data_IF_823670958495
#
_entry.id   IF_823670958495
#
_cell.length_a   1.000
_cell.length_b   1.000
_cell.length_c   1.000
_cell.angle_alpha   90.00
_cell.angle_beta   90.00
_cell.angle_gamma   90.00
#
_symmetry.space_group_name_H-M   'P 1'
#
loop_
_entity.id
_entity.type
_entity.pdbx_description
1 polymer ?
#
# COMPACT_ATOMS: atom_id res chain seq x y z
N UNK A 1 -18.79 -16.52 -6.02
CA UNK A 1 -19.23 -15.02 -4.87
C UNK A 1 -18.41 -13.97 -6.08
N UNK A 2 -18.97 -13.38 -6.28
CA UNK A 2 -18.76 -11.76 -7.24
C UNK A 2 -18.61 -10.83 -5.57
N UNK A 3 -17.45 -10.11 -5.74
CA UNK A 3 -17.28 -8.79 -5.27
C UNK A 3 -17.52 -7.79 -6.17
N UNK A 4 -18.34 -6.95 -5.68
CA UNK A 4 -18.25 -5.53 -6.32
C UNK A 4 -17.63 -4.54 -5.81
N UNK A 5 -16.53 -3.98 -5.99
CA UNK A 5 -15.50 -3.08 -5.70
C UNK A 5 -16.32 -2.17 -5.64
N UNK A 6 -17.36 -1.64 -6.99
CA UNK A 6 -18.03 -0.21 -7.17
C UNK A 6 -18.81 0.35 -5.92
N UNK A 7 -19.42 -0.63 -5.49
CA UNK A 7 -20.01 -0.72 -4.41
C UNK A 7 -19.78 -0.22 -2.89
N UNK A 8 -18.68 -0.51 -2.81
CA UNK A 8 -17.75 -0.85 -1.61
C UNK A 8 -18.14 1.15 -1.17
N UNK A 9 -18.09 1.14 0.75
CA UNK A 9 -18.15 2.45 1.32
C UNK A 9 -16.90 3.10 0.84
N UNK A 10 -16.68 4.45 0.74
CA UNK A 10 -15.55 5.34 0.48
C UNK A 10 -14.20 5.01 1.15
N UNK A 11 -14.49 4.77 2.62
CA UNK A 11 -13.28 4.36 3.42
C UNK A 11 -12.56 2.86 2.96
N UNK A 12 -13.42 1.93 2.58
CA UNK A 12 -13.49 0.89 2.15
C UNK A 12 -12.24 0.95 0.77
N UNK A 13 -12.77 1.50 -0.67
CA UNK A 13 -12.65 2.30 -1.60
C UNK A 13 -10.98 2.55 -1.54
N UNK A 14 -11.20 3.47 -0.38
CA UNK A 14 -9.34 4.36 0.47
C UNK A 14 -8.46 2.76 0.46
N UNK A 15 -9.04 1.84 1.26
CA UNK A 15 -8.11 1.11 1.35
C UNK A 15 -7.82 0.03 0.58
N UNK A 16 -8.33 0.04 -0.51
CA UNK A 16 -8.34 -0.80 -1.76
C UNK A 16 -7.30 0.14 -2.09
N UNK A 17 -7.34 1.09 -2.57
CA UNK A 17 -6.38 2.28 -3.52
C UNK A 17 -4.70 2.34 -2.45
N UNK A 18 -4.99 2.08 -0.80
CA UNK A 18 -3.66 2.22 -0.40
C UNK A 18 -2.84 0.61 0.15
N UNK A 19 -3.59 -0.06 -0.29
CA UNK A 19 -3.21 -1.60 -0.35
C UNK A 19 -2.62 -1.96 -1.82
N UNK A 20 -3.14 -1.42 -3.05
CA UNK A 20 -2.59 -1.30 -4.06
C UNK A 20 -1.38 -0.42 -4.35
N UNK A 21 -1.24 0.75 -4.05
CA UNK A 21 0.01 1.95 -3.62
C UNK A 21 1.11 0.91 -2.66
N UNK A 22 0.90 0.43 -1.94
CA UNK A 22 1.65 -0.33 -1.09
C UNK A 22 2.25 -1.74 -1.94
N UNK A 23 1.77 -2.23 -2.93
CA UNK A 23 1.92 -3.54 -3.41
C UNK A 23 3.03 -2.83 -4.60
N UNK A 24 2.56 -1.96 -5.54
CA UNK A 24 3.48 -1.26 -6.56
C UNK A 24 4.85 -0.45 -5.67
N UNK A 25 4.75 -0.35 -4.83
CA UNK A 25 5.94 0.62 -4.12
C UNK A 25 6.68 -0.38 -4.06
N UNK A 26 6.71 -1.37 -3.14
CA UNK A 26 7.42 -2.63 -3.05
C UNK A 26 7.62 -3.77 -4.30
N UNK A 27 6.72 -3.72 -5.45
CA UNK A 27 7.07 -4.19 -6.59
C UNK A 27 8.30 -3.18 -7.49
N UNK A 28 8.23 -2.12 -7.03
CA UNK A 28 9.10 -0.79 -7.42
C UNK A 28 10.63 -1.13 -6.99
N UNK A 29 10.64 -1.71 -5.84
CA UNK A 29 11.73 -2.02 -5.17
C UNK A 29 12.78 -3.20 -5.25
N UNK A 30 11.58 -4.44 -5.74
CA UNK A 30 11.91 -5.68 -6.07
C UNK A 30 12.96 -5.44 -7.38
N UNK A 31 12.00 -4.46 -8.14
CA UNK A 31 12.64 -4.10 -9.99
C UNK A 31 14.11 -2.92 -9.30
N UNK A 32 14.43 -2.75 -8.53
CA UNK A 32 15.79 -2.18 -8.30
C UNK A 32 15.17 -0.16 -8.99
N UNK A 33 14.40 -0.18 -8.81
CA UNK A 33 13.38 1.48 -9.62
C UNK A 33 13.32 1.78 -9.03
N UNK A 34 13.37 1.94 -7.13
CA UNK A 34 13.06 2.98 -6.28
C UNK A 34 13.88 2.18 -4.74
N UNK A 35 14.34 3.32 -3.58
CA UNK A 35 14.80 2.99 -2.97
C UNK A 35 13.78 2.97 -2.11
N UNK A 36 13.78 2.48 -0.33
CA UNK A 36 13.14 2.36 0.74
C UNK A 36 12.44 3.76 1.22
N UNK A 37 12.67 4.98 0.34
CA UNK A 37 12.42 6.65 0.49
C UNK A 37 11.14 6.88 0.14
N UNK A 38 10.91 5.75 -0.92
CA UNK A 38 9.78 6.33 -1.52
C UNK A 38 8.68 5.60 -0.80
N UNK A 39 8.68 4.69 0.36
CA UNK A 39 7.45 4.48 0.99
C UNK A 39 7.76 5.43 1.82
N UNK A 40 8.78 5.80 2.62
CA UNK A 40 8.50 7.13 3.83
C UNK A 40 7.80 8.45 3.30
N UNK A 41 8.37 8.45 1.79
CA UNK A 41 7.77 9.87 1.34
C UNK A 41 5.99 9.60 1.27
N UNK A 42 5.73 8.45 0.74
CA UNK A 42 4.10 8.23 0.37
C UNK A 42 4.12 8.16 1.82
N UNK A 43 4.36 7.41 2.95
CA UNK A 43 2.98 7.54 4.16
C UNK A 43 3.53 9.12 4.64
N UNK A 44 4.46 9.92 4.45
CA UNK A 44 4.43 11.18 5.04
C UNK A 44 3.44 12.08 4.30
N UNK A 45 2.54 11.67 3.44
CA UNK A 45 1.71 12.31 2.54
C UNK A 45 0.04 11.68 2.78
N UNK A 46 -0.09 10.95 3.93
CA UNK A 46 -1.42 10.24 4.47
C UNK A 46 -1.00 10.93 5.44
N UNK A 47 -2.19 11.68 6.04
CA UNK A 47 -2.90 12.71 7.02
C UNK A 47 -3.76 11.75 7.88
N UNK A 48 -4.60 11.06 7.91
CA UNK A 48 -4.91 10.26 8.40
C UNK A 48 -3.51 9.18 9.05
N UNK A 49 -4.16 8.99 10.63
CA UNK A 49 -3.28 7.96 11.28
C UNK A 49 -3.75 6.30 11.11
N UNK A 50 -4.96 6.38 10.93
CA UNK A 50 -5.32 4.73 10.80
C UNK A 50 -5.14 4.48 9.04
N UNK A 51 -5.46 4.96 8.36
CA UNK A 51 -4.79 4.94 7.08
C UNK A 51 -3.74 4.54 6.71
N UNK A 52 -2.71 5.72 7.65
CA UNK A 52 -1.07 5.57 7.11
C UNK A 52 -0.73 3.97 7.87
N UNK A 53 -1.49 3.75 8.98
CA UNK A 53 -1.17 2.30 9.83
C UNK A 53 -1.82 1.55 9.33
N UNK A 54 -2.66 1.83 7.95
CA UNK A 54 -2.76 0.66 6.70
C UNK A 54 -2.31 0.07 5.87
N UNK A 55 -1.86 1.60 5.53
CA UNK A 55 -0.58 1.41 4.50
C UNK A 55 1.04 1.08 4.92
N UNK A 56 1.23 1.41 5.77
CA UNK A 56 2.73 0.36 6.60
C UNK A 56 2.22 -0.73 6.76
N UNK A 57 1.01 -1.67 7.03
CA UNK A 57 0.99 -3.16 7.45
C UNK A 57 0.72 -3.69 5.96
N UNK A 58 0.16 -2.64 5.02
CA UNK A 58 0.22 -3.55 3.75
C UNK A 58 1.53 -3.10 3.02
N UNK A 59 2.83 -2.74 3.30
CA UNK A 59 4.03 -2.75 2.68
C UNK A 59 4.52 -3.97 3.66
N UNK A 60 4.14 -4.19 5.10
CA UNK A 60 5.29 -4.87 5.53
C UNK A 60 4.39 -6.82 5.16
N UNK A 61 3.12 -6.43 4.81
CA UNK A 61 2.85 -7.90 3.85
C UNK A 61 3.34 -7.74 2.59
N UNK A 62 3.15 -6.90 1.50
CA UNK A 62 3.97 -7.20 0.52
C UNK A 62 5.27 -7.50 0.79
N UNK A 63 6.04 -6.56 1.34
CA UNK A 63 7.53 -7.41 1.10
C UNK A 63 8.03 -8.85 1.72
N UNK A 64 6.99 -9.38 2.36
CA UNK A 64 7.10 -10.71 3.01
C UNK A 64 6.34 -11.56 1.63
N UNK A 65 5.61 -11.20 1.15
CA UNK A 65 5.02 -11.60 -0.15
C UNK A 65 6.17 -11.84 -1.64
N UNK A 66 6.43 -10.29 -1.83
CA UNK A 66 7.85 -10.01 -2.91
C UNK A 66 8.99 -10.61 -2.54
N UNK A 67 9.20 -10.93 -1.21
CA UNK A 67 10.47 -11.27 -0.91
C UNK A 67 11.92 -10.25 -0.58
N UNK A 68 11.61 -9.06 -0.31
CA UNK A 68 11.68 -7.78 -0.21
C UNK A 68 12.77 -7.36 1.31
N UNK A 69 13.30 -6.97 1.58
CA UNK A 69 13.59 -6.52 2.61
C UNK A 69 13.14 -5.14 2.93
#
# INVERSE_FOLDING_TARGET
MSFNLSLLAPDEKNKVELDKQASFLVWRMKEAKCGPEAIIERANKITDPREKAFFEQSIEKYKRVMRVA
#
